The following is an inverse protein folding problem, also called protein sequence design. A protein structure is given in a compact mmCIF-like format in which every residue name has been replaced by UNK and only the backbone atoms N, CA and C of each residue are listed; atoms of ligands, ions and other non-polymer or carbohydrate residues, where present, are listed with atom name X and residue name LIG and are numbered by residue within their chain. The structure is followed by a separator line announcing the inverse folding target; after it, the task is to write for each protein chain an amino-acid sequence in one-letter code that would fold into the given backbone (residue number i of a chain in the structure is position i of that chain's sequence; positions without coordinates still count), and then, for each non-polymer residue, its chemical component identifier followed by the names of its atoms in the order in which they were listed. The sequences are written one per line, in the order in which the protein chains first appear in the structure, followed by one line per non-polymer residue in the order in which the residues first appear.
data_IF_836052688389
#
_entry.id   IF_836052688389
#
_cell.length_a   1.000
_cell.length_b   1.000
_cell.length_c   1.000
_cell.angle_alpha   90.00
_cell.angle_beta   90.00
_cell.angle_gamma   90.00
#
_symmetry.space_group_name_H-M   'P 1'
#
loop_
_entity.id
_entity.type
_entity.pdbx_description
1 polymer ?
#
# COMPACT_ATOMS: atom_id res chain seq x y z
N UNK A 1 13.43 0.52 -1.55
CA UNK A 1 13.68 -0.30 -0.05
C UNK A 1 12.54 -0.75 -0.11
N UNK A 2 11.96 -2.14 -0.55
CA UNK A 2 11.01 -2.78 -1.30
C UNK A 2 11.03 -2.44 -2.81
N UNK A 3 10.38 -2.98 -3.59
CA UNK A 3 10.04 -2.88 -4.48
C UNK A 3 8.74 -2.34 -4.56
N UNK A 4 8.40 -1.13 -5.37
CA UNK A 4 7.20 -0.93 -5.89
C UNK A 4 6.83 -1.90 -7.11
N UNK A 5 5.79 -2.06 -7.92
CA UNK A 5 5.73 -2.40 -8.88
C UNK A 5 5.32 -1.47 -9.88
N UNK A 6 5.97 -1.80 -11.62
CA UNK A 6 5.54 -0.80 -12.59
C UNK A 6 4.53 0.12 -12.64
N UNK A 7 3.36 -0.85 -12.25
CA UNK A 7 2.42 -0.42 -12.41
C UNK A 7 1.18 0.50 -11.33
N UNK A 8 2.53 0.54 -9.83
CA UNK A 8 2.44 1.40 -8.79
C UNK A 8 3.05 2.34 -8.97
N UNK A 9 2.59 3.41 -7.75
CA UNK A 9 2.80 4.71 -7.17
C UNK A 9 3.18 4.28 -5.65
N UNK A 10 3.61 6.00 -5.36
CA UNK A 10 3.88 6.39 -3.81
C UNK A 10 5.38 5.71 -2.65
N UNK A 11 4.99 5.67 -2.32
CA UNK A 11 6.14 6.45 -1.28
C UNK A 11 7.33 5.39 -0.96
N UNK A 12 8.86 5.08 -1.33
CA UNK A 12 9.37 4.27 -1.78
C UNK A 12 10.65 4.83 -0.84
N UNK A 13 11.48 4.52 0.24
CA UNK A 13 12.66 4.40 0.93
C UNK A 13 13.71 4.00 0.37
N UNK A 14 14.78 4.99 0.02
CA UNK A 14 16.01 4.69 -0.76
C UNK A 14 17.14 4.25 0.59
N UNK A 15 18.03 3.48 0.19
CA UNK A 15 19.48 3.81 1.48
C UNK A 15 20.04 2.50 0.94
N UNK A 16 21.64 3.23 1.15
CA UNK A 16 22.83 2.46 0.89
C UNK A 16 22.98 1.61 1.80
N UNK A 17 22.26 1.67 3.46
CA UNK A 17 22.66 0.40 4.59
C UNK A 17 21.54 -0.72 4.34
N UNK A 18 22.66 -1.40 4.47
CA UNK A 18 22.09 -2.94 4.44
C UNK A 18 21.60 -3.47 5.73
N UNK A 19 21.96 -2.67 7.10
CA UNK A 19 20.89 -3.05 8.10
C UNK A 19 19.29 -2.88 7.74
N UNK A 20 19.46 -1.66 7.61
CA UNK A 20 18.42 -1.03 7.45
C UNK A 20 17.40 -1.80 5.99
N UNK A 21 18.23 -2.09 5.38
CA UNK A 21 17.84 -2.87 4.21
C UNK A 21 17.08 -4.14 4.84
N UNK A 22 17.42 -4.66 5.36
CA UNK A 22 17.05 -6.15 6.21
C UNK A 22 16.17 -5.91 7.12
N UNK A 23 15.99 -5.34 7.89
CA UNK A 23 15.23 -4.49 9.49
C UNK A 23 13.85 -4.22 8.12
N UNK A 24 13.50 -3.45 7.60
CA UNK A 24 12.32 -2.35 6.93
C UNK A 24 11.88 -3.49 5.64
N UNK A 25 13.03 -4.17 5.16
CA UNK A 25 12.51 -5.47 4.01
C UNK A 25 11.67 -6.63 4.49
N UNK A 26 12.38 -7.40 5.49
CA UNK A 26 12.20 -8.26 6.13
C UNK A 26 10.56 -8.75 6.51
N UNK A 27 10.05 -9.81 6.25
CA UNK A 27 8.98 -9.97 6.54
C UNK A 27 8.61 -10.07 7.91
N UNK A 28 9.52 -10.70 9.08
CA UNK A 28 9.53 -10.94 10.17
C UNK A 28 9.64 -9.49 11.13
N UNK A 29 9.86 -8.75 10.37
CA UNK A 29 9.51 -7.38 11.25
C UNK A 29 8.03 -6.94 11.07
N UNK A 30 7.06 -7.55 10.13
CA UNK A 30 5.64 -6.59 10.50
C UNK A 30 5.79 -5.78 10.16
N UNK A 31 6.26 -4.48 9.25
CA UNK A 31 6.21 -2.91 9.87
C UNK A 31 5.07 -3.20 8.87
N UNK A 32 4.25 -2.28 8.88
CA UNK A 32 2.60 -1.95 9.12
C UNK A 32 3.26 -0.67 7.38
N UNK A 33 2.35 -0.89 6.27
CA UNK A 33 2.31 -0.10 5.08
C UNK A 33 1.21 -0.05 4.90
N UNK A 34 0.64 1.18 4.56
CA UNK A 34 -0.63 1.46 4.21
C UNK A 34 -1.28 1.82 2.70
N UNK A 35 -1.86 1.24 2.24
CA UNK A 35 -2.58 1.84 0.53
C UNK A 35 -3.58 2.22 0.48
N UNK A 36 -3.47 3.29 -0.36
CA UNK A 36 -5.00 3.84 -0.97
C UNK A 36 -5.28 3.07 -2.35
N UNK A 37 -5.90 2.22 -2.72
CA UNK A 37 -6.45 1.36 -3.57
C UNK A 37 -7.44 1.76 -4.68
N UNK A 38 -7.83 2.03 -5.73
CA UNK A 38 -8.90 2.37 -5.98
C UNK A 38 -9.29 0.53 -7.08
N UNK A 39 -10.26 0.03 -6.69
CA UNK A 39 -10.83 -0.88 -7.56
C UNK A 39 -12.20 -0.64 -8.20
N UNK A 40 -12.47 -1.69 -9.22
CA UNK A 40 -13.13 -1.79 -9.99
C UNK A 40 -14.66 -2.13 -9.28
N UNK A 41 -16.00 -1.47 -9.16
CA UNK A 41 -16.85 -1.65 -8.42
C UNK A 41 -16.73 -1.05 -7.24
N UNK A 42 -17.60 -1.60 -5.91
CA UNK A 42 -18.10 -1.01 -4.83
C UNK A 42 -18.12 -2.24 -4.09
N UNK A 43 -16.71 -2.78 -3.01
CA UNK A 43 -17.29 -4.00 -2.13
C UNK A 43 -17.74 -4.10 -0.94
N UNK A 44 -18.26 -5.12 -1.53
CA UNK A 44 -19.52 -5.31 -0.26
C UNK A 44 -19.12 -5.59 1.16
N UNK A 45 -19.74 -5.57 2.18
CA UNK A 45 -19.30 -5.90 3.63
C UNK A 45 -18.81 -7.13 3.97
N UNK A 46 -19.51 -8.11 3.14
CA UNK A 46 -18.87 -9.18 2.99
C UNK A 46 -17.25 -9.56 2.28
N UNK A 47 -17.31 -8.89 1.28
CA UNK A 47 -15.92 -8.40 0.49
C UNK A 47 -15.13 -7.87 1.52
N UNK A 48 -14.64 -6.69 2.22
CA UNK A 48 -14.47 -6.37 3.15
C UNK A 48 -13.53 -6.92 4.08
N UNK A 49 -14.92 -7.89 5.18
CA UNK A 49 -14.20 -9.17 6.04
C UNK A 49 -13.23 -9.97 5.61
N UNK A 50 -13.86 -10.02 4.33
CA UNK A 50 -12.77 -11.17 3.89
C UNK A 50 -11.10 -10.81 3.60
N UNK A 51 -11.32 -9.72 2.86
CA UNK A 51 -9.68 -9.05 2.96
C UNK A 51 -9.49 -8.54 4.24
N UNK A 52 -10.08 -8.29 5.09
CA UNK A 52 -9.79 -8.23 7.00
C UNK A 52 -9.27 -9.61 7.60
N UNK A 53 -10.25 -10.41 7.18
CA UNK A 53 -9.68 -11.59 7.86
C UNK A 53 -8.31 -12.44 7.46
N UNK A 54 -8.22 -12.14 6.00
CA UNK A 54 -7.14 -13.00 4.84
C UNK A 54 -8.25 -13.69 4.39
N UNK A 55 -7.15 -13.82 2.85
CA UNK A 55 -7.64 -14.29 1.45
C UNK A 55 -6.27 -15.04 1.23
N UNK A 56 -7.25 -16.19 0.49
CA UNK A 56 -5.92 -17.30 -0.40
C UNK A 56 -5.29 -16.50 -1.43
N UNK A 57 -4.25 -16.37 -1.09
CA UNK A 57 -3.60 -15.90 -2.63
C UNK A 57 -2.36 -16.44 -2.75
N UNK A 58 -1.86 -17.31 -3.98
CA UNK A 58 -0.58 -18.13 -4.46
C UNK A 58 -0.83 -18.97 -3.49
N UNK A 59 -1.76 -19.99 -3.38
CA UNK A 59 -2.13 -21.28 -2.26
C UNK A 59 -1.66 -20.77 -1.18
N UNK A 60 -1.22 -19.73 -0.19
CA UNK A 60 -0.88 -19.13 1.03
C UNK A 60 -1.76 -18.19 1.60
N UNK A 61 -2.78 -18.45 2.61
CA UNK A 61 -3.57 -16.69 3.06
C UNK A 61 -2.89 -16.15 3.73
N UNK A 62 -3.39 -14.57 3.08
CA UNK A 62 -2.36 -13.34 3.69
C UNK A 62 -2.64 -13.74 5.32
N UNK A 63 -2.08 -12.71 5.97
CA UNK A 63 -2.15 -12.27 6.98
C UNK A 63 -3.58 -11.46 7.17
N UNK A 64 -3.82 -11.27 8.60
CA UNK A 64 -5.15 -10.29 8.55
C UNK A 64 -4.62 -8.85 8.40
N UNK A 65 -6.21 -8.08 7.84
CA UNK A 65 -5.47 -6.93 7.17
C UNK A 65 -6.16 -5.80 7.71
N UNK A 66 -5.85 -4.33 8.46
CA UNK A 66 -7.13 -3.52 8.20
C UNK A 66 -7.75 -3.11 7.04
N UNK A 67 -8.77 -3.22 6.66
CA UNK A 67 -9.68 -2.50 5.43
C UNK A 67 -10.95 -1.75 5.51
N UNK A 68 -10.76 -0.51 5.01
CA UNK A 68 -11.54 0.39 5.02
C UNK A 68 -11.94 0.93 3.72
N UNK A 69 -13.21 0.73 3.50
CA UNK A 69 -14.18 1.79 1.98
C UNK A 69 -14.14 3.23 2.59
N UNK A 70 -13.39 3.82 1.81
CA UNK A 70 -13.14 5.59 1.36
C UNK A 70 -14.73 5.92 0.90
N UNK A 71 -14.63 7.19 1.77
CA UNK A 71 -16.16 7.56 1.17
C UNK A 71 -16.07 9.17 0.22
N UNK A 72 -14.84 9.46 0.29
CA UNK A 72 -13.79 10.59 -0.25
C UNK A 72 -12.91 10.09 -1.38
N UNK A 73 -12.49 9.93 -2.05
CA UNK A 73 -11.19 9.93 -3.21
C UNK A 73 -10.04 10.64 -2.35
N UNK A 74 -9.19 9.60 -2.15
CA UNK A 74 -7.88 10.31 -1.58
C UNK A 74 -7.44 11.26 -2.50
N UNK A 75 -7.14 12.73 -1.95
CA UNK A 75 -6.14 14.00 -2.13
C UNK A 75 -4.93 13.67 -3.39
N UNK A 76 -5.37 12.97 -4.10
CA UNK A 76 -4.13 12.45 -4.96
C UNK A 76 -3.99 13.09 -6.52
N UNK A 77 -2.98 13.72 -6.88
CA UNK A 77 -2.47 13.65 -8.02
C UNK A 77 -3.18 12.94 -9.39
N UNK A 78 -3.45 14.03 -10.50
CA UNK A 78 -3.85 12.93 -11.29
C UNK A 78 -2.74 12.23 -12.03
N UNK A 79 -3.06 10.38 -12.37
CA UNK A 79 -2.29 9.69 -12.71
C UNK A 79 -1.85 9.92 -14.22
N UNK A 80 -1.15 9.74 -14.95
CA UNK A 80 -0.26 8.96 -15.92
C UNK A 80 0.71 8.01 -16.07
N UNK A 81 0.08 7.57 -17.48
CA UNK A 81 -1.07 7.41 -18.13
C UNK A 81 -2.73 7.45 -17.03
N UNK A 82 -3.83 7.67 -17.15
CA UNK A 82 -4.94 7.34 -16.71
C UNK A 82 -5.59 5.78 -16.69
N UNK A 83 -5.99 5.87 -14.78
CA UNK A 83 -6.63 4.40 -15.25
C UNK A 83 -7.72 4.01 -16.37
N UNK A 84 -7.49 2.66 -16.41
CA UNK A 84 -9.04 2.20 -17.39
C UNK A 84 -10.16 2.58 -16.77
N UNK A 85 -10.75 3.65 -17.02
CA UNK A 85 -12.06 4.02 -17.41
C UNK A 85 -13.04 2.92 -18.06
N UNK A 86 -13.89 2.52 -17.04
CA UNK A 86 -15.33 1.84 -18.23
C UNK A 86 -16.20 2.73 -17.79
N UNK A 87 -16.99 3.55 -18.44
CA UNK A 87 -18.13 4.06 -18.37
C UNK A 87 -19.58 3.81 -17.74
N UNK A 88 -19.56 2.25 -17.10
CA UNK A 88 -20.86 1.82 -16.79
C UNK A 88 -20.52 0.78 -15.61
N UNK A 89 -19.19 1.22 -14.91
CA UNK A 89 -18.91 0.60 -13.72
C UNK A 89 -18.42 1.35 -12.83
N UNK A 90 -18.58 1.43 -11.74
CA UNK A 90 -18.34 2.88 -10.74
C UNK A 90 -16.91 2.17 -10.17
N UNK A 91 -16.18 2.91 -9.53
CA UNK A 91 -14.70 2.68 -8.76
C UNK A 91 -15.30 3.07 -7.86
N UNK A 92 -14.15 2.29 -6.77
CA UNK A 92 -14.34 2.90 -5.51
C UNK A 92 -12.54 2.78 -4.74
N UNK A 93 -12.53 3.58 -3.75
CA UNK A 93 -11.28 3.99 -3.05
C UNK A 93 -11.27 2.76 -1.67
N UNK A 94 -10.13 2.27 -1.16
CA UNK A 94 -10.03 1.42 0.09
C UNK A 94 -8.71 1.91 0.36
N UNK A 95 -8.45 2.02 1.60
CA UNK A 95 -7.57 1.70 2.48
C UNK A 95 -7.08 0.54 2.91
N UNK A 96 -5.90 0.00 2.83
CA UNK A 96 -5.37 -0.85 3.14
C UNK A 96 -3.87 -1.10 3.53
N UNK A 97 -4.33 -1.42 5.25
CA UNK A 97 -2.77 -1.55 5.79
C UNK A 97 -2.84 -3.00 6.63
N UNK A 98 -0.96 -3.44 5.58
CA UNK A 98 -0.39 -4.47 5.64
C UNK A 98 0.48 -4.45 6.91
N UNK A 99 1.02 -5.74 7.44
CA UNK A 99 2.16 -5.66 8.07
C UNK A 99 3.16 -6.69 6.91
N UNK A 100 2.74 -7.33 5.46
CA UNK A 100 3.30 -8.35 4.82
C UNK A 100 3.26 -7.58 3.52
N UNK A 101 4.91 -7.69 2.92
CA UNK A 101 4.95 -7.50 1.49
C UNK A 101 4.46 -8.67 0.09
N UNK A 102 4.00 -9.41 0.19
CA UNK A 102 4.07 -10.58 -0.82
C UNK A 102 4.11 -9.63 -2.20
N UNK A 103 4.67 -10.63 -3.30
CA UNK A 103 4.70 -10.04 -4.62
C UNK A 103 3.17 -9.48 -5.23
N UNK A 104 2.89 -8.83 -5.51
CA UNK A 104 1.56 -7.92 -5.86
C UNK A 104 0.51 -8.21 -4.85
N UNK A 105 0.96 -8.06 -3.85
CA UNK A 105 -0.45 -8.82 -2.51
C UNK A 105 -1.44 -8.18 -2.46
N UNK A 106 -1.70 -6.76 -3.14
CA UNK A 106 -2.73 -6.16 -2.49
C UNK A 106 -3.37 -6.25 -3.75
N UNK A 107 -3.39 -6.49 -5.15
CA UNK A 107 -3.91 -6.55 -6.15
C UNK A 107 -4.17 -8.21 -6.05
N UNK A 108 -3.86 -8.95 -5.84
CA UNK A 108 -4.30 -10.53 -5.48
C UNK A 108 -5.42 -10.10 -4.85
N UNK A 109 -5.04 -9.90 -3.62
CA UNK A 109 -5.91 -10.05 -2.46
C UNK A 109 -7.25 -8.90 -3.34
N UNK A 110 -7.29 -8.12 -3.90
CA UNK A 110 -8.66 -7.52 -4.41
C UNK A 110 -9.44 -8.07 -5.94
N UNK A 111 -8.79 -8.76 -6.29
CA UNK A 111 -9.22 -8.91 -7.43
C UNK A 111 -9.92 -10.66 -6.71
N UNK A 112 -9.02 -11.26 -5.54
CA UNK A 112 -9.49 -12.61 -5.34
C UNK A 112 -11.25 -12.37 -4.51
N UNK A 113 -11.20 -11.52 -3.84
CA UNK A 113 -12.70 -11.20 -3.59
C UNK A 113 -13.29 -10.58 -4.69
N UNK A 114 -13.08 -10.46 -6.37
CA UNK A 114 -14.27 -9.88 -7.14
C UNK A 114 -13.93 -8.87 -7.55
N UNK A 115 -12.78 -7.81 -7.11
CA UNK A 115 -12.81 -6.02 -7.20
C UNK A 115 -11.43 -5.91 -7.60
N UNK A 116 -11.16 -6.07 -9.06
CA UNK A 116 -9.77 -5.94 -9.48
C UNK A 116 -9.25 -4.41 -9.11
N UNK A 117 -7.90 -4.31 -8.93
CA UNK A 117 -7.52 -2.86 -8.45
C UNK A 117 -6.67 -2.31 -9.79
N UNK A 118 -7.27 -1.27 -10.14
CA UNK A 118 -7.14 0.23 -10.92
C UNK A 118 -5.85 0.72 -10.66
N UNK A 119 -6.20 1.75 -9.39
CA UNK A 119 -4.88 2.63 -9.08
C UNK A 119 -4.52 1.70 -7.90
N UNK A 120 -2.89 1.82 -7.48
CA UNK A 120 -2.34 1.27 -6.18
C UNK A 120 -1.67 2.55 -5.50
N UNK A 121 -1.01 3.21 -4.52
CA UNK A 121 -0.60 3.99 -3.97
C UNK A 121 -0.12 3.82 -2.68
N UNK A 122 1.35 3.11 -2.01
CA UNK A 122 1.33 2.95 -0.87
C UNK A 122 1.51 4.55 -0.21
N UNK A 123 0.78 4.94 0.52
CA UNK A 123 1.00 6.39 1.25
C UNK A 123 1.51 6.22 2.48
N UNK A 124 1.51 5.27 3.45
CA UNK A 124 2.77 5.37 4.11
C UNK A 124 3.20 4.25 4.01
N UNK A 125 4.79 3.96 5.30
CA UNK A 125 5.42 2.63 6.20
C UNK A 125 6.05 3.41 7.41
N UNK A 126 4.88 2.48 8.25
CA UNK A 126 5.77 2.68 9.50
C UNK A 126 7.51 2.18 10.00
N UNK A 127 7.75 2.90 10.66
CA UNK A 127 9.29 3.04 11.22
C UNK A 127 9.08 2.97 12.45
N UNK A 128 8.84 2.18 13.56
CA UNK A 128 8.74 2.33 15.00
C UNK A 128 7.41 2.54 14.91
N UNK A 129 7.52 3.49 16.20
CA UNK A 129 6.39 4.27 16.41
C UNK A 129 6.11 5.93 15.52
N UNK A 130 7.03 5.92 14.50
CA UNK A 130 6.80 6.82 13.37
C UNK A 130 5.86 6.19 12.48
N UNK A 131 5.70 7.01 11.78
CA UNK A 131 4.92 7.08 10.24
C UNK A 131 5.75 7.95 8.98
N UNK A 132 6.06 7.14 8.30
CA UNK A 132 6.43 8.09 7.25
C UNK A 132 5.75 7.70 6.06
N UNK A 133 4.97 9.24 6.15
CA UNK A 133 3.79 9.28 4.41
C UNK A 133 4.18 10.21 3.62
N UNK A 134 3.41 10.20 2.25
CA UNK A 134 3.67 10.52 1.15
C UNK A 134 3.36 12.52 1.42
N UNK A 135 2.52 12.72 2.35
CA UNK A 135 2.50 14.02 2.96
C UNK A 135 3.61 15.28 2.50
N UNK A 136 3.56 16.22 1.58
CA UNK A 136 3.88 17.21 0.94
C UNK A 136 5.18 16.77 0.12
N UNK A 137 4.96 15.48 -0.38
CA UNK A 137 6.03 15.25 -1.61
C UNK A 137 5.07 14.80 -2.71
N UNK A 138 5.18 15.89 -4.23
CA UNK A 138 4.68 15.17 -5.47
C UNK A 138 5.20 13.94 -6.11
N UNK A 139 4.21 13.55 -6.99
CA UNK A 139 5.24 12.33 -7.67
C UNK A 139 5.99 12.70 -8.70
N UNK A 140 7.39 12.02 -8.22
CA UNK A 140 8.61 11.74 -8.67
C UNK A 140 9.50 12.56 -7.97
N UNK A 141 8.98 13.12 -6.84
CA UNK A 141 9.67 14.24 -6.13
C UNK A 141 10.49 13.07 -4.90
N UNK A 142 11.47 14.07 -4.45
CA UNK A 142 12.42 12.57 -3.57
C UNK A 142 13.13 13.84 -2.53
N UNK A 143 13.22 13.73 -1.05
CA UNK A 143 13.92 13.88 0.07
C UNK A 143 15.14 13.40 0.60
N UNK A 144 15.35 13.83 1.38
CA UNK A 144 15.98 13.28 2.71
C UNK A 144 15.22 12.92 4.17
N UNK A 145 15.68 12.16 4.42
CA UNK A 145 15.10 12.12 5.63
C UNK A 145 15.37 12.87 7.07
N UNK A 146 14.58 13.52 7.85
CA UNK A 146 14.62 14.57 8.84
C UNK A 146 15.49 13.79 10.12
N UNK A 147 16.51 14.15 10.87
CA UNK A 147 17.21 13.61 11.73
C UNK A 147 16.20 12.83 12.90
N UNK A 148 15.16 13.48 12.98
CA UNK A 148 14.10 12.56 13.71
C UNK A 148 13.71 11.11 12.61
N UNK A 149 13.73 11.29 11.43
CA UNK A 149 13.21 10.01 10.70
C UNK A 149 14.57 9.39 11.02
N UNK A 150 15.34 9.87 10.36
CA UNK A 150 16.80 9.21 10.30
C UNK A 150 17.30 8.53 11.86
N UNK A 151 16.66 8.94 13.05
CA UNK A 151 17.18 8.47 14.32
C UNK A 151 16.22 7.29 14.42
N UNK A 152 14.54 7.77 14.20
CA UNK A 152 14.28 6.35 14.31
C UNK A 152 13.89 5.20 13.45
N UNK A 153 14.47 5.68 11.97
CA UNK A 153 15.30 4.22 11.56
C UNK A 153 16.88 3.50 11.70
N UNK A 154 17.43 3.78 12.70
CA UNK A 154 18.51 3.46 13.79
C UNK A 154 17.95 2.61 14.31
N UNK A 155 16.82 3.17 15.28
CA UNK A 155 17.02 2.51 16.39
C UNK A 155 16.06 1.45 16.29
N UNK A 156 15.67 1.16 14.88
CA UNK A 156 14.85 -0.29 14.43
C UNK A 156 15.00 -1.48 15.17
#
# INVERSE_FOLDING_TARGET
MGRLDLDSEGLLLLTNNGAVKHRLGHRQFAHQRSYWVQVEGIPTAAALQQLTQGVLINRELTRPALVKLLTTAPPLPPRYPPIRDRRNIPTSWLELILTEGRNRQVRRMTAAVGYPTLRLVRFSINIGAMQLTLTGLDPGQWRYLTPQEQQAILQL
#
